data_IF_356625307265
#
_entry.id   IF_356625307265
#
_cell.length_a   1.000
_cell.length_b   1.000
_cell.length_c   1.000
_cell.angle_alpha   90.00
_cell.angle_beta   90.00
_cell.angle_gamma   90.00
#
_symmetry.space_group_name_H-M   'P 1'
#
loop_
_entity.id
_entity.type
_entity.pdbx_description
1 polymer ?
#
# COMPACT_ATOMS: atom_id res chain seq x y z
N UNK A 1 8.85 -12.70 -70.52
CA UNK A 1 9.31 -12.11 -69.22
C UNK A 1 8.29 -12.07 -68.16
N UNK A 2 8.25 -12.94 -67.08
CA UNK A 2 7.71 -12.88 -66.21
C UNK A 2 7.78 -11.89 -64.95
N UNK A 3 6.71 -10.77 -65.22
CA UNK A 3 7.52 -9.58 -64.51
C UNK A 3 7.10 -10.33 -62.42
N UNK A 4 7.98 -10.74 -61.63
CA UNK A 4 7.84 -11.12 -59.93
C UNK A 4 7.38 -9.43 -59.35
N UNK A 5 6.28 -9.15 -59.34
CA UNK A 5 6.28 -8.00 -58.60
C UNK A 5 6.31 -8.50 -56.74
N UNK A 6 7.55 -8.09 -56.26
CA UNK A 6 7.72 -8.22 -55.06
C UNK A 6 6.65 -7.34 -54.37
N UNK A 7 6.08 -7.59 -53.35
CA UNK A 7 5.38 -7.51 -52.19
C UNK A 7 5.83 -7.18 -50.68
N UNK A 8 6.49 -5.69 -50.74
CA UNK A 8 7.41 -5.33 -49.45
C UNK A 8 6.41 -5.23 -48.87
N UNK A 9 6.30 -6.40 -47.58
CA UNK A 9 5.72 -6.50 -46.01
C UNK A 9 6.47 -5.15 -45.83
N UNK A 10 5.81 -3.61 -45.14
CA UNK A 10 6.36 -3.11 -44.09
C UNK A 10 5.55 -3.56 -42.54
N UNK A 11 6.59 -4.10 -41.83
CA UNK A 11 6.25 -4.54 -40.57
C UNK A 11 6.38 -3.38 -39.75
N UNK A 12 4.79 -2.52 -39.61
CA UNK A 12 4.97 -1.44 -38.52
C UNK A 12 5.05 -2.34 -37.21
N UNK A 13 6.17 -1.84 -36.71
CA UNK A 13 6.00 -2.11 -35.44
C UNK A 13 5.22 -1.28 -34.77
N UNK A 14 3.64 -1.82 -34.34
CA UNK A 14 3.06 -1.00 -33.50
C UNK A 14 3.56 -0.99 -32.47
N UNK A 15 3.86 -0.20 -31.46
CA UNK A 15 3.93 -0.09 -30.15
C UNK A 15 3.11 -0.71 -29.58
N UNK A 16 2.16 -1.46 -29.29
CA UNK A 16 1.42 -2.32 -28.54
C UNK A 16 2.04 -1.62 -27.18
N UNK A 17 1.69 -0.27 -26.51
CA UNK A 17 1.32 -0.62 -25.09
C UNK A 17 0.66 -1.28 -24.29
N UNK A 18 1.31 -2.29 -24.28
CA UNK A 18 -0.05 -3.77 -23.58
C UNK A 18 0.54 -3.86 -22.24
N UNK A 19 0.44 -2.96 -21.20
CA UNK A 19 0.31 -3.05 -19.98
C UNK A 19 0.13 -1.96 -19.19
N UNK A 20 -0.99 -1.34 -19.06
CA UNK A 20 -1.43 -0.47 -18.26
C UNK A 20 -1.08 -0.66 -16.83
N UNK A 21 -1.70 -1.83 -16.34
CA UNK A 21 -2.21 -2.58 -15.47
C UNK A 21 -0.87 -2.60 -14.44
N UNK A 22 -0.48 -2.16 -13.84
CA UNK A 22 0.73 -2.22 -12.46
C UNK A 22 2.43 -2.46 -12.91
N UNK A 23 3.11 -1.73 -12.84
CA UNK A 23 4.55 -2.45 -12.74
C UNK A 23 5.44 -3.04 -11.53
N UNK A 24 6.46 -3.44 -11.70
CA UNK A 24 6.85 -4.48 -11.11
C UNK A 24 7.27 -3.36 -9.73
N UNK A 25 7.24 -4.17 -8.43
CA UNK A 25 7.56 -3.34 -7.13
C UNK A 25 6.01 -2.62 -6.97
N UNK A 26 5.05 -2.80 -7.57
CA UNK A 26 3.66 -2.76 -6.94
C UNK A 26 3.31 -2.45 -5.47
N UNK A 27 2.79 -1.73 -4.83
CA UNK A 27 2.74 -2.22 -3.18
C UNK A 27 1.30 -0.94 -3.66
N UNK A 28 0.40 -1.61 -2.39
CA UNK A 28 -1.09 -0.60 -2.04
C UNK A 28 -0.74 -1.10 -0.74
N UNK A 29 -1.14 0.11 -0.07
CA UNK A 29 -1.53 -0.11 1.59
C UNK A 29 -3.02 0.22 1.64
N UNK A 30 -4.11 -0.42 2.28
CA UNK A 30 -5.07 0.05 2.71
C UNK A 30 -5.24 0.36 4.36
N UNK A 31 -6.08 1.02 4.71
CA UNK A 31 -6.32 1.04 6.56
C UNK A 31 -7.35 0.36 6.58
N UNK A 32 -7.70 -0.66 7.45
CA UNK A 32 -8.88 -0.80 8.13
C UNK A 32 -9.13 -0.60 9.53
N UNK A 33 -10.18 -0.52 10.02
CA UNK A 33 -10.84 -0.86 11.33
C UNK A 33 -11.85 -1.59 11.37
N UNK A 34 -11.97 -2.25 12.73
CA UNK A 34 -13.09 -2.71 13.31
C UNK A 34 -13.71 -3.02 14.56
N UNK A 35 -14.47 -3.43 15.65
CA UNK A 35 -14.61 -2.76 16.74
C UNK A 35 -13.41 -2.66 18.16
N UNK A 36 -12.60 -3.84 17.92
CA UNK A 36 -11.47 -3.75 19.15
C UNK A 36 -10.21 -3.42 18.10
N UNK A 37 -10.46 -2.83 17.15
CA UNK A 37 -8.55 -2.77 16.81
C UNK A 37 -8.43 -2.53 15.22
N UNK A 38 -7.59 -2.21 14.46
CA UNK A 38 -7.54 -1.83 13.35
C UNK A 38 -5.83 -1.65 12.94
N UNK A 39 -5.64 -1.57 10.99
CA UNK A 39 -4.11 -1.60 10.80
C UNK A 39 -4.06 -0.78 9.62
N UNK A 40 -2.99 -1.43 8.98
CA UNK A 40 -3.30 -1.72 7.57
C UNK A 40 -2.93 -3.03 6.50
N UNK A 41 -3.88 -3.35 5.57
CA UNK A 41 -3.37 -4.30 4.63
C UNK A 41 -2.67 -4.15 3.47
N UNK A 42 -1.57 -4.77 3.54
CA UNK A 42 -0.18 -4.03 2.57
C UNK A 42 -0.18 -5.35 1.76
N UNK A 43 -0.69 -4.42 -0.11
CA UNK A 43 -0.85 -6.01 -1.11
C UNK A 43 0.70 -5.30 -1.54
N UNK A 44 1.24 -6.59 -1.75
CA UNK A 44 2.93 -6.17 -2.93
C UNK A 44 3.02 -7.36 -3.91
N UNK A 45 2.96 -6.51 -5.21
CA UNK A 45 3.26 -7.73 -5.90
C UNK A 45 5.18 -8.15 -6.67
N UNK A 46 4.85 -9.49 -5.60
CA UNK A 46 6.03 -10.06 -6.02
C UNK A 46 6.74 -10.82 -7.22
N UNK A 47 6.53 -11.70 -7.91
CA UNK A 47 6.74 -11.93 -8.85
C UNK A 47 5.57 -12.36 -10.06
N UNK A 48 5.88 -12.51 -11.31
CA UNK A 48 5.30 -13.62 -12.49
C UNK A 48 5.13 -15.03 -11.76
N UNK A 49 3.52 -15.36 -12.89
CA UNK A 49 4.04 -16.82 -12.89
C UNK A 49 3.06 -17.10 -13.57
N UNK A 50 2.95 -18.42 -13.80
CA UNK A 50 2.20 -19.44 -15.25
C UNK A 50 1.01 -19.98 -14.69
N UNK A 51 -0.19 -19.16 -15.29
CA UNK A 51 -1.62 -20.20 -14.66
C UNK A 51 -2.33 -20.25 -15.82
N UNK A 52 -2.82 -21.73 -16.16
CA UNK A 52 -3.35 -22.12 -17.82
C UNK A 52 -2.97 -21.22 -18.46
N UNK A 53 -1.74 -21.04 -18.91
CA UNK A 53 -1.04 -20.30 -19.90
C UNK A 53 -1.02 -19.14 -19.92
N UNK A 54 -1.33 -18.18 -18.90
CA UNK A 54 -2.03 -15.93 -18.62
C UNK A 54 -0.32 -16.18 -17.91
N UNK A 55 0.22 -15.17 -18.31
CA UNK A 55 1.58 -14.90 -17.03
C UNK A 55 0.77 -13.90 -16.49
N UNK A 56 1.02 -13.83 -15.14
CA UNK A 56 0.07 -13.21 -14.32
C UNK A 56 1.14 -13.11 -12.87
N UNK A 57 0.41 -12.07 -12.29
CA UNK A 57 1.25 -11.17 -11.34
C UNK A 57 0.73 -11.94 -9.91
N UNK A 58 1.61 -12.07 -9.22
CA UNK A 58 1.65 -13.10 -7.74
C UNK A 58 1.41 -11.30 -6.58
N UNK A 59 0.19 -11.63 -6.12
CA UNK A 59 0.19 -10.59 -5.53
C UNK A 59 -0.25 -10.57 -4.16
N UNK A 60 0.45 -10.60 -2.99
CA UNK A 60 0.50 -10.87 -1.57
C UNK A 60 0.11 -9.73 -0.67
N UNK A 61 -1.13 -10.23 -0.14
CA UNK A 61 -1.76 -9.25 1.02
C UNK A 61 -1.47 -9.71 2.34
N UNK A 62 -0.64 -8.77 3.10
CA UNK A 62 -0.60 -9.01 4.51
C UNK A 62 -0.91 -8.24 5.39
N UNK A 63 -2.05 -8.77 6.14
CA UNK A 63 -2.72 -7.46 7.46
C UNK A 63 -2.15 -7.49 8.32
N UNK A 64 -1.54 -6.12 8.86
CA UNK A 64 -1.00 -5.66 10.15
C UNK A 64 -1.93 -5.30 11.74
N UNK A 65 -1.71 -5.97 12.30
CA UNK A 65 -2.91 -5.81 13.14
C UNK A 65 -1.93 -4.70 14.34
N UNK A 66 -3.18 -3.63 14.99
CA UNK A 66 -2.89 -3.08 16.00
C UNK A 66 -3.78 -2.93 17.08
N UNK A 67 -3.67 -2.82 18.42
CA UNK A 67 -5.20 -2.18 19.12
C UNK A 67 -4.90 -1.30 20.12
N UNK A 68 -5.23 -1.08 20.67
CA UNK A 68 -4.81 -0.02 22.03
C UNK A 68 -4.63 -0.26 23.44
N UNK A 69 -3.39 -0.53 24.31
CA UNK A 69 -3.87 -1.19 25.65
C UNK A 69 -4.59 -0.47 26.56
N UNK A 70 -4.70 -0.75 27.79
CA UNK A 70 -5.22 -0.13 29.23
C UNK A 70 -4.86 1.47 29.26
N UNK A 71 -3.61 2.10 28.35
CA UNK A 71 -2.93 3.18 28.58
C UNK A 71 -3.32 4.10 27.09
N UNK A 72 -4.18 3.47 26.14
CA UNK A 72 -4.25 4.38 25.01
C UNK A 72 -2.99 4.56 23.99
N UNK A 73 -1.76 3.00 24.52
CA UNK A 73 -0.82 3.01 23.54
C UNK A 73 -1.42 2.14 22.46
N UNK A 74 -0.63 2.15 21.20
CA UNK A 74 -0.69 1.46 20.19
C UNK A 74 0.53 0.40 20.45
N UNK A 75 -0.51 -0.89 20.16
CA UNK A 75 0.09 -2.07 20.68
C UNK A 75 0.00 -3.02 19.41
N UNK A 76 1.53 -3.55 19.05
CA UNK A 76 1.25 -4.38 17.54
C UNK A 76 0.94 -5.54 18.13
N UNK A 77 -0.07 -6.62 17.54
CA UNK A 77 -0.68 -7.76 17.46
C UNK A 77 0.08 -8.44 16.74
N UNK A 78 0.49 -8.13 15.75
CA UNK A 78 0.78 -9.27 14.99
C UNK A 78 0.50 -9.83 13.25
N UNK A 79 1.00 -10.20 12.76
CA UNK A 79 0.52 -10.08 11.16
C UNK A 79 -0.52 -11.28 10.85
N UNK A 80 -1.53 -11.10 9.89
CA UNK A 80 -1.99 -12.24 9.06
C UNK A 80 -2.30 -12.54 7.84
N UNK A 81 -1.40 -13.21 7.19
CA UNK A 81 -1.35 -13.77 5.65
C UNK A 81 -2.63 -13.73 5.35
N UNK A 82 -2.87 -13.19 4.15
CA UNK A 82 -4.78 -13.26 3.29
C UNK A 82 -4.41 -14.20 2.04
N UNK A 83 -5.35 -14.52 1.28
CA UNK A 83 -5.16 -15.41 0.40
C UNK A 83 -4.01 -14.65 -0.27
N UNK A 84 -3.55 -15.27 -1.06
CA UNK A 84 -2.89 -14.99 -2.11
C UNK A 84 -3.83 -14.60 -3.68
N UNK A 85 -3.70 -13.54 -4.21
CA UNK A 85 -4.11 -12.94 -5.29
C UNK A 85 -3.52 -13.22 -6.76
N UNK A 86 -3.99 -13.38 -7.70
CA UNK A 86 -2.86 -13.53 -8.75
C UNK A 86 -3.76 -12.91 -9.87
N UNK A 87 -3.62 -11.50 -10.38
CA UNK A 87 -4.05 -11.04 -11.77
C UNK A 87 -3.31 -11.37 -13.17
N UNK A 88 -4.13 -10.79 -13.96
CA UNK A 88 -3.07 -10.53 -15.11
C UNK A 88 -4.30 -9.77 -16.36
N UNK A 89 -3.89 -8.77 -17.52
CA UNK A 89 -4.34 -8.18 -18.46
C UNK A 89 -4.31 -8.70 -19.64
N UNK A 90 -5.52 -8.43 -20.16
CA UNK A 90 -5.58 -8.44 -21.84
C UNK A 90 -6.20 -7.28 -22.41
N UNK A 91 -6.12 -6.71 -23.06
CA UNK A 91 -6.84 -5.14 -23.63
C UNK A 91 -6.94 -4.58 -22.51
N UNK A 92 -8.17 -4.24 -22.33
CA UNK A 92 -8.49 -3.09 -21.40
C UNK A 92 -9.11 -4.12 -19.97
N UNK A 93 -9.22 -5.60 -19.76
CA UNK A 93 -9.66 -6.14 -18.74
C UNK A 93 -8.61 -6.48 -18.01
N UNK A 94 -8.77 -6.56 -16.50
CA UNK A 94 -7.82 -7.04 -15.61
C UNK A 94 -8.86 -8.31 -15.47
N UNK A 95 -8.05 -9.57 -15.41
CA UNK A 95 -8.77 -10.67 -14.42
C UNK A 95 -8.23 -10.96 -13.40
N UNK A 96 -8.35 -12.05 -12.52
CA UNK A 96 -8.39 -12.39 -11.36
C UNK A 96 -8.46 -14.00 -11.45
N UNK A 97 -7.64 -14.90 -10.64
CA UNK A 97 -7.96 -16.21 -10.51
C UNK A 97 -8.51 -16.45 -9.04
N UNK A 98 -9.80 -16.85 -9.08
CA UNK A 98 -10.72 -17.46 -8.52
C UNK A 98 -11.08 -18.50 -8.77
N UNK A 99 -11.73 -19.46 -7.77
CA UNK A 99 -12.23 -21.02 -7.89
C UNK A 99 -11.48 -22.17 -9.23
N UNK A 100 -10.15 -22.13 -9.04
CA UNK A 100 -9.08 -22.25 -10.83
C UNK A 100 -9.69 -22.13 -11.82
N UNK A 101 -10.40 -20.95 -12.05
CA UNK A 101 -10.84 -20.31 -13.10
C UNK A 101 -10.24 -18.46 -12.76
N UNK A 102 -10.20 -17.97 -14.43
CA UNK A 102 -10.14 -16.43 -14.55
C UNK A 102 -11.61 -15.96 -14.77
N UNK A 103 -11.35 -14.61 -14.05
CA UNK A 103 -12.97 -13.70 -13.56
C UNK A 103 -12.66 -12.41 -14.22
N UNK A 104 -13.21 -11.83 -14.83
CA UNK A 104 -13.37 -10.21 -14.82
C UNK A 104 -13.08 -9.60 -13.43
N UNK A 105 -11.93 -9.39 -13.02
CA UNK A 105 -11.79 -8.00 -11.72
C UNK A 105 -12.35 -6.82 -12.35
N UNK A 106 -11.99 -6.21 -13.47
CA UNK A 106 -11.67 -5.08 -14.09
C UNK A 106 -12.01 -4.56 -14.84
N UNK A 107 -13.02 -3.88 -15.83
CA UNK A 107 -12.99 -4.31 -17.74
C UNK A 107 -13.27 -2.75 -17.60
N UNK A 108 -12.03 -1.96 -18.38
CA UNK A 108 -12.11 -0.20 -18.59
C UNK A 108 -12.60 0.06 -19.92
N UNK A 109 -12.80 -0.92 -20.82
CA UNK A 109 -13.73 -1.14 -22.31
C UNK A 109 -15.08 -1.37 -21.58
N UNK A 110 -15.80 -1.21 -20.63
CA UNK A 110 -17.29 -1.12 -20.25
C UNK A 110 -18.38 -0.33 -20.46
N UNK A 111 -19.22 -0.07 -20.47
CA UNK A 111 -20.00 0.90 -20.40
C UNK A 111 -20.82 1.02 -18.96
N UNK A 112 -21.44 2.28 -19.04
CA UNK A 112 -22.65 2.22 -17.78
C UNK A 112 -23.81 1.44 -18.10
N UNK A 113 -24.00 0.54 -17.42
CA UNK A 113 -25.24 -0.36 -17.27
C UNK A 113 -24.68 -1.60 -17.55
N UNK A 114 -23.54 -2.22 -17.91
CA UNK A 114 -22.57 -3.19 -17.99
C UNK A 114 -22.43 -3.78 -16.81
N UNK A 115 -22.47 -5.53 -16.43
CA UNK A 115 -21.96 -6.41 -15.75
C UNK A 115 -21.32 -7.52 -16.27
N UNK A 116 -20.62 -8.13 -14.65
CA UNK A 116 -19.81 -9.00 -15.51
C UNK A 116 -19.89 -9.80 -13.89
N UNK A 117 -19.88 -11.07 -14.15
CA UNK A 117 -19.73 -12.13 -12.80
C UNK A 117 -18.15 -11.96 -12.63
N UNK A 118 -18.26 -12.16 -10.94
CA UNK A 118 -17.49 -12.24 -10.05
C UNK A 118 -16.63 -13.80 -10.41
N UNK A 119 -17.01 -14.37 -10.14
CA UNK A 119 -16.83 -15.87 -9.77
C UNK A 119 -16.92 -16.34 -8.73
N UNK A 120 -17.64 -15.63 -7.50
CA UNK A 120 -18.00 -15.96 -5.98
C UNK A 120 -19.45 -16.32 -6.02
N UNK A 121 -19.74 -17.46 -5.41
CA UNK A 121 -20.72 -17.51 -4.85
C UNK A 121 -20.68 -18.29 -3.32
N UNK A 122 -20.30 -17.55 -2.26
CA UNK A 122 -20.60 -18.48 -0.78
C UNK A 122 -21.79 -19.42 -0.49
N UNK A 123 -23.05 -18.69 -1.08
CA UNK A 123 -24.38 -19.28 -0.60
C UNK A 123 -24.47 -18.73 1.07
N UNK A 124 -23.43 -17.97 1.59
CA UNK A 124 -23.52 -17.57 3.33
C UNK A 124 -24.43 -15.99 3.13
N UNK A 125 -24.52 -16.18 4.41
CA UNK A 125 -26.27 -14.86 4.93
C UNK A 125 -26.88 -14.58 3.23
N UNK A 126 -27.42 -15.76 3.33
CA UNK A 126 -28.36 -15.45 1.89
C UNK A 126 -27.82 -14.76 0.60
N UNK A 127 -26.67 -14.50 0.56
CA UNK A 127 -25.98 -13.86 -0.80
C UNK A 127 -25.75 -15.11 -1.71
N UNK A 128 -25.71 -15.15 -2.86
CA UNK A 128 -25.79 -15.38 -3.90
C UNK A 128 -24.48 -14.99 -5.16
N UNK A 129 -24.29 -15.67 -6.53
CA UNK A 129 -23.60 -15.01 -7.42
C UNK A 129 -23.46 -13.63 -7.61
N UNK A 130 -22.18 -13.18 -7.48
CA UNK A 130 -21.94 -11.78 -6.96
C UNK A 130 -21.59 -11.23 -8.38
N UNK A 131 -21.81 -10.18 -8.86
CA UNK A 131 -21.71 -9.26 -9.93
C UNK A 131 -21.02 -7.84 -9.48
N UNK A 132 -20.79 -7.51 -10.80
CA UNK A 132 -20.07 -6.09 -10.32
C UNK A 132 -21.05 -5.27 -11.35
N UNK A 133 -21.12 -4.60 -11.33
CA UNK A 133 -21.90 -3.28 -12.46
C UNK A 133 -21.18 -2.03 -12.26
N UNK A 134 -21.36 -1.27 -13.75
CA UNK A 134 -20.94 0.08 -13.78
C UNK A 134 -22.02 0.95 -13.78
N UNK A 135 -21.18 2.01 -12.95
CA UNK A 135 -22.46 3.00 -12.59
C UNK A 135 -22.15 3.54 -13.42
N UNK A 136 -20.73 4.49 -13.59
CA UNK A 136 -20.28 5.14 -14.45
C UNK A 136 -18.74 5.35 -15.21
N UNK A 137 -18.15 6.36 -15.83
CA UNK A 137 -16.71 6.26 -16.55
C UNK A 137 -16.63 7.13 -16.38
N UNK A 138 -14.95 7.80 -16.85
CA UNK A 138 -14.07 9.07 -16.89
C UNK A 138 -12.77 8.91 -16.94
N UNK A 139 -11.59 9.92 -16.53
CA UNK A 139 -10.70 10.05 -16.38
C UNK A 139 -10.17 10.98 -15.43
N UNK A 140 -9.08 10.83 -15.26
CA UNK A 140 -9.05 11.01 -13.73
C UNK A 140 -6.82 11.69 -14.14
N UNK A 141 -6.66 12.86 -13.16
CA UNK A 141 -5.07 12.74 -14.02
C UNK A 141 -4.20 12.33 -12.21
N UNK A 142 -3.53 11.56 -12.62
CA UNK A 142 -2.58 11.48 -11.39
C UNK A 142 -0.89 11.79 -11.83
N UNK A 143 -0.21 12.63 -11.04
CA UNK A 143 1.55 12.83 -11.51
C UNK A 143 1.48 13.18 -12.98
N UNK A 144 0.41 14.31 -13.38
CA UNK A 144 0.35 14.57 -14.95
C UNK A 144 0.14 13.67 -15.92
N UNK A 145 -0.14 12.52 -15.52
CA UNK A 145 -0.85 11.46 -16.45
C UNK A 145 -2.39 11.18 -16.45
N UNK A 146 -2.92 11.23 -17.31
CA UNK A 146 -4.38 10.72 -17.35
C UNK A 146 -4.78 9.27 -17.82
N UNK A 147 -5.71 8.99 -16.57
CA UNK A 147 -6.23 7.73 -16.86
C UNK A 147 -7.65 7.81 -17.10
N UNK A 148 -7.98 6.19 -16.82
CA UNK A 148 -9.38 5.78 -17.29
C UNK A 148 -9.69 5.36 -16.11
N UNK A 149 -11.10 5.79 -15.73
CA UNK A 149 -11.68 4.92 -14.36
C UNK A 149 -13.23 4.47 -14.69
N UNK A 150 -13.33 3.33 -13.94
CA UNK A 150 -14.74 3.09 -13.53
C UNK A 150 -15.40 3.40 -12.99
N UNK A 151 -16.30 3.45 -12.38
CA UNK A 151 -17.62 3.55 -10.94
C UNK A 151 -17.78 2.18 -10.97
N UNK A 152 -17.85 1.09 -9.62
CA UNK A 152 -18.34 0.05 -9.68
C UNK A 152 -19.26 0.40 -8.04
N UNK A 153 -20.61 -0.60 -8.57
CA UNK A 153 -21.79 -1.05 -7.27
C UNK A 153 -21.64 -2.90 -7.19
N UNK A 154 -22.31 -3.20 -6.80
CA UNK A 154 -22.44 -4.85 -6.28
C UNK A 154 -23.60 -4.92 -6.89
N UNK A 155 -24.37 -5.69 -7.58
CA UNK A 155 -25.65 -6.35 -7.55
C UNK A 155 -26.56 -6.82 -6.17
N UNK A 156 -27.21 -6.50 -6.20
CA UNK A 156 -28.13 -7.00 -4.70
C UNK A 156 -28.01 -8.42 -4.84
N UNK A 157 -27.64 -8.95 -3.31
CA UNK A 157 -27.66 -10.61 -3.10
C UNK A 157 -26.35 -11.02 -3.49
N UNK A 158 -25.60 -10.03 -3.88
CA UNK A 158 -23.75 -10.63 -4.45
C UNK A 158 -23.34 -11.47 -2.53
N UNK A 159 -22.70 -12.54 -3.23
CA UNK A 159 -21.87 -13.00 -1.66
C UNK A 159 -20.33 -11.82 -1.75
N UNK A 160 -19.50 -11.14 -2.64
CA UNK A 160 -18.77 -10.19 -3.02
C UNK A 160 -19.06 -8.91 -3.87
N UNK A 161 -18.17 -7.81 -3.48
CA UNK A 161 -19.01 -6.64 -4.39
C UNK A 161 -17.06 -5.83 -4.47
N UNK A 162 -17.70 -5.44 -5.54
CA UNK A 162 -16.60 -3.98 -5.96
C UNK A 162 -17.26 -2.99 -5.96
N UNK A 163 -16.85 -2.10 -5.02
CA UNK A 163 -17.15 -0.79 -4.75
C UNK A 163 -16.42 0.80 -4.88
N UNK A 164 -17.15 1.90 -5.55
CA UNK A 164 -16.36 3.25 -5.75
C UNK A 164 -15.53 3.29 -7.22
N UNK A 165 -14.84 4.33 -7.09
CA UNK A 165 -13.68 4.75 -9.04
C UNK A 165 -12.70 3.36 -8.38
N UNK A 166 -12.52 2.77 -9.58
CA UNK A 166 -11.49 1.90 -10.02
C UNK A 166 -10.58 2.86 -11.24
N UNK A 167 -9.34 2.98 -11.33
CA UNK A 167 -8.40 3.59 -11.67
C UNK A 167 -7.68 2.16 -12.92
N UNK A 168 -7.69 2.10 -14.12
CA UNK A 168 -7.04 1.68 -14.95
C UNK A 168 -5.39 1.14 -14.43
N UNK A 169 -5.03 2.20 -14.19
CA UNK A 169 -3.41 1.96 -13.44
C UNK A 169 -3.01 1.01 -12.50
N UNK A 170 -4.19 1.31 -11.26
CA UNK A 170 -3.49 0.46 -9.97
C UNK A 170 -5.00 -0.21 -9.37
N UNK A 171 -5.85 -0.04 -10.00
CA UNK A 171 -7.06 -0.66 -9.28
C UNK A 171 -7.95 0.52 -8.44
N UNK A 172 -8.40 -0.25 -7.57
CA UNK A 172 -9.32 0.42 -6.45
C UNK A 172 -8.58 1.62 -5.69
N UNK A 173 -9.03 2.85 -5.74
CA UNK A 173 -8.23 3.95 -4.93
C UNK A 173 -9.37 4.10 -3.81
N UNK A 174 -11.08 3.82 -4.13
CA UNK A 174 -11.63 4.31 -2.69
C UNK A 174 -12.13 2.84 -2.37
N UNK A 175 -11.82 1.94 -2.54
CA UNK A 175 -12.15 0.70 -1.68
C UNK A 175 -11.25 -0.61 -2.02
N UNK A 176 -11.30 -1.33 -1.29
CA UNK A 176 -10.51 -2.70 -1.57
C UNK A 176 -10.13 -3.48 -3.02
N UNK A 177 -8.75 -3.57 -2.98
CA UNK A 177 -8.68 -3.78 -4.64
C UNK A 177 -8.87 -5.22 -5.24
N UNK A 178 -9.66 -6.18 -3.87
CA UNK A 178 -10.33 -7.16 -4.56
C UNK A 178 -11.99 -7.17 -3.98
N UNK A 179 -12.63 -8.22 -4.57
CA UNK A 179 -13.77 -7.88 -4.24
C UNK A 179 -13.93 -8.54 -2.74
N UNK A 180 -14.98 -7.59 -1.90
CA UNK A 180 -15.20 -7.86 -0.26
C UNK A 180 -16.23 -8.34 0.14
N UNK A 181 -16.64 -9.51 0.98
CA UNK A 181 -17.55 -10.03 1.11
C UNK A 181 -18.85 -8.66 1.90
N UNK A 182 -19.92 -9.53 1.23
CA UNK A 182 -21.32 -8.92 2.29
C UNK A 182 -21.94 -9.55 3.08
N UNK A 183 -22.86 -9.24 3.02
CA UNK A 183 -23.99 -9.68 4.30
C UNK A 183 -25.43 -9.62 3.55
N UNK A 184 -25.70 -10.31 2.96
CA UNK A 184 -27.16 -10.60 2.38
C UNK A 184 -28.83 -10.75 3.16
N UNK A 185 -28.15 -11.16 4.65
CA UNK A 185 -29.02 -11.71 5.42
C UNK A 185 -29.38 -10.42 6.53
N UNK A 186 -30.56 -9.78 6.06
CA UNK A 186 -30.58 -8.86 7.33
C UNK A 186 -31.37 -9.12 8.50
N UNK A 187 -31.25 -10.14 8.75
CA UNK A 187 -31.45 -11.09 10.25
C UNK A 187 -30.24 -10.79 11.20
N UNK A 188 -28.95 -10.92 10.52
CA UNK A 188 -28.31 -10.85 11.39
C UNK A 188 -27.28 -9.71 11.59
N UNK A 189 -26.65 -9.21 12.46
CA UNK A 189 -24.82 -8.23 12.19
C UNK A 189 -23.83 -9.02 12.08
N UNK A 190 -23.41 -8.65 11.06
CA UNK A 190 -22.25 -9.07 10.40
C UNK A 190 -21.11 -7.94 10.63
N UNK A 191 -19.71 -8.32 11.31
CA UNK A 191 -19.05 -7.09 11.55
C UNK A 191 -17.87 -7.47 10.21
N UNK A 192 -17.83 -6.59 9.23
CA UNK A 192 -16.51 -7.00 8.34
C UNK A 192 -15.25 -5.64 8.29
N UNK A 193 -14.05 -5.81 7.91
CA UNK A 193 -13.36 -4.96 7.75
C UNK A 193 -13.64 -3.56 7.48
N UNK A 194 -14.27 -2.44 7.77
CA UNK A 194 -13.85 -0.80 7.42
C UNK A 194 -12.93 -0.45 6.58
N UNK A 195 -12.66 -1.05 5.02
CA UNK A 195 -11.51 -1.00 4.42
C UNK A 195 -11.51 0.41 4.02
N UNK A 196 -9.79 1.27 3.35
CA UNK A 196 -10.00 2.64 3.11
C UNK A 196 -9.14 2.40 2.48
N UNK A 197 -8.68 3.12 1.37
CA UNK A 197 -7.30 3.06 0.34
C UNK A 197 -6.39 4.15 0.77
N UNK A 198 -5.23 4.21 1.25
CA UNK A 198 -3.85 4.86 1.91
C UNK A 198 -2.94 5.46 0.74
N UNK A 199 -2.43 4.08 0.27
CA UNK A 199 -1.47 4.72 -1.02
C UNK A 199 -1.05 3.50 -2.00
N UNK A 200 -0.25 4.21 -2.97
CA UNK A 200 0.12 2.86 -3.81
C UNK A 200 1.66 4.03 -4.53
N UNK A 201 2.49 2.97 -4.85
CA UNK A 201 3.85 3.47 -5.49
C UNK A 201 3.62 1.83 -6.50
N UNK A 202 4.44 2.01 -7.33
CA UNK A 202 5.45 0.88 -8.52
C UNK A 202 6.73 1.35 -8.59
N UNK A 203 7.18 0.92 -9.57
CA UNK A 203 8.57 1.23 -10.19
C UNK A 203 8.40 2.32 -11.57
N UNK A 204 7.47 2.65 -11.98
CA UNK A 204 7.20 3.44 -12.77
C UNK A 204 5.94 4.56 -12.58
N UNK A 205 5.29 4.23 -11.22
CA UNK A 205 4.59 5.34 -10.96
C UNK A 205 5.07 5.52 -9.26
N UNK A 206 5.30 6.76 -9.52
CA UNK A 206 5.72 7.40 -7.98
C UNK A 206 4.65 7.76 -6.91
N UNK A 207 4.63 7.39 -5.60
CA UNK A 207 3.96 7.44 -4.48
C UNK A 207 2.92 8.31 -4.59
N UNK A 208 1.77 7.61 -4.89
CA UNK A 208 0.29 8.53 -4.36
C UNK A 208 0.37 8.15 -2.64
N UNK A 209 -0.06 9.27 -2.49
CA UNK A 209 -0.61 9.21 -1.41
C UNK A 209 -1.82 9.85 -0.71
N UNK A 210 -3.13 9.31 0.27
CA UNK A 210 -4.28 10.20 0.16
C UNK A 210 -4.16 11.28 1.18
N UNK A 211 -3.03 10.65 2.09
CA UNK A 211 -2.78 11.78 3.33
C UNK A 211 -1.15 11.78 3.10
N UNK A 212 -0.81 12.66 4.42
CA UNK A 212 0.68 13.21 4.20
C UNK A 212 1.21 12.31 5.60
N UNK A 213 0.88 11.04 6.07
CA UNK A 213 1.46 10.07 6.85
C UNK A 213 2.21 8.94 6.51
N UNK A 214 2.97 8.41 6.54
CA UNK A 214 3.72 7.79 6.23
C UNK A 214 2.67 6.38 5.84
N UNK A 215 3.12 4.94 4.78
CA UNK A 215 2.00 4.43 4.60
C UNK A 215 1.78 3.30 5.66
N UNK A 216 2.81 3.50 6.36
CA UNK A 216 3.41 2.28 7.09
C UNK A 216 3.44 3.02 8.37
N UNK A 217 2.98 3.78 8.71
CA UNK A 217 2.77 5.37 10.01
C UNK A 217 2.61 4.28 11.23
N UNK A 218 1.72 3.24 11.33
CA UNK A 218 1.88 2.19 12.79
C UNK A 218 2.96 1.20 13.05
N UNK A 219 4.11 1.03 12.17
CA UNK A 219 5.22 0.51 11.83
C UNK A 219 6.43 1.31 12.44
N UNK A 220 6.33 2.50 12.15
CA UNK A 220 7.00 3.66 12.57
C UNK A 220 6.36 4.20 13.50
N UNK A 221 7.34 3.32 14.42
CA UNK A 221 7.26 4.30 16.15
C UNK A 221 7.03 5.34 16.33
N UNK A 222 6.12 5.86 16.57
CA UNK A 222 5.88 7.38 16.50
C UNK A 222 7.46 7.87 17.68
N UNK A 223 8.20 8.12 16.99
CA UNK A 223 8.84 9.61 17.63
C UNK A 223 7.91 10.47 17.91
N UNK A 224 6.92 10.73 17.35
CA UNK A 224 5.99 11.84 17.17
C UNK A 224 5.46 12.16 18.61
N UNK A 225 5.74 11.44 20.03
CA UNK A 225 5.77 11.61 21.12
C UNK A 225 6.91 12.42 22.02
N UNK A 226 8.14 12.48 20.78
CA UNK A 226 9.38 13.20 21.59
C UNK A 226 10.28 13.67 20.12
N UNK A 227 9.36 14.81 20.29
CA UNK A 227 10.63 15.57 19.19
C UNK A 227 11.67 15.87 20.55
N UNK A 228 12.15 14.78 20.35
CA UNK A 228 13.85 14.86 20.97
C UNK A 228 14.43 16.08 20.16
N UNK A 229 14.55 16.81 20.80
CA UNK A 229 15.28 17.91 20.30
C UNK A 229 16.60 16.94 20.30
N UNK A 230 17.43 16.67 19.66
CA UNK A 230 18.98 16.88 19.71
C UNK A 230 19.73 17.79 21.13
N UNK A 231 20.27 16.94 21.36
CA UNK A 231 21.40 17.81 22.68
C UNK A 231 21.85 19.17 21.88
N UNK A 232 21.79 20.20 22.13
CA UNK A 232 22.82 21.76 21.49
C UNK A 232 24.36 21.59 22.50
N UNK A 233 24.79 21.40 22.09
CA UNK A 233 26.00 21.07 22.52
C UNK A 233 27.88 22.47 21.65
N UNK A 234 27.29 23.35 22.70
CA UNK A 234 27.91 24.48 21.77
C UNK A 234 29.23 25.03 23.19
N UNK A 235 30.27 25.63 22.65
CA UNK A 235 30.72 25.99 21.50
C UNK A 235 31.52 24.52 20.83
N UNK A 236 31.26 24.07 19.50
CA UNK A 236 32.29 22.83 19.04
C UNK A 236 32.57 23.65 18.17
N UNK A 237 33.74 23.67 17.50
CA UNK A 237 34.76 23.54 18.52
C UNK A 237 34.91 24.18 19.47
N UNK A 238 35.24 23.79 20.89
CA UNK A 238 36.02 24.59 22.29
C UNK A 238 37.08 24.67 22.39
N UNK A 239 37.78 25.62 23.48
CA UNK A 239 39.04 25.99 23.96
C UNK A 239 38.99 24.96 25.03
N UNK A 240 38.26 23.92 25.51
CA UNK A 240 37.91 23.23 27.28
C UNK A 240 36.63 22.92 27.34
N UNK A 241 35.82 24.42 27.60
CA UNK A 241 34.48 24.11 27.88
C UNK A 241 33.57 24.23 26.93
N UNK A 242 32.42 22.92 27.73
CA UNK A 242 31.11 22.89 26.55
C UNK A 242 30.18 22.55 27.10
N UNK A 243 28.62 23.26 27.07
CA UNK A 243 27.10 23.01 27.59
C UNK A 243 26.42 22.41 26.49
N UNK A 244 25.91 21.31 27.37
CA UNK A 244 25.08 20.73 26.96
C UNK A 244 23.47 20.96 27.26
N UNK A 245 22.71 21.90 26.24
CA UNK A 245 21.18 22.06 26.75
C UNK A 245 20.51 20.78 25.86
N UNK A 246 19.93 20.65 27.04
CA UNK A 246 18.56 19.51 26.78
C UNK A 246 17.55 19.26 28.27
N UNK A 247 16.65 18.85 27.53
CA UNK A 247 15.57 19.21 28.50
C UNK A 247 16.27 17.72 29.08
N UNK A 248 15.87 17.18 30.81
CA UNK A 248 16.07 16.08 31.65
C UNK A 248 17.23 15.93 31.49
N UNK A 249 18.44 16.18 31.55
CA UNK A 249 19.91 15.09 31.52
C UNK A 249 19.78 14.45 32.23
N UNK A 250 19.48 12.82 32.25
CA UNK A 250 19.70 11.80 33.00
C UNK A 250 21.14 11.52 33.66
N UNK A 251 22.37 11.25 32.34
CA UNK A 251 23.77 11.14 32.72
C UNK A 251 24.03 11.93 30.80
N UNK A 252 25.48 11.79 31.22
CA UNK A 252 26.42 12.87 30.46
C UNK A 252 27.88 12.13 30.32
N UNK A 253 28.18 10.78 29.37
CA UNK A 253 29.49 10.57 28.88
C UNK A 253 30.27 11.27 27.77
N UNK A 254 31.47 11.28 27.72
CA UNK A 254 32.43 11.97 26.89
C UNK A 254 33.52 11.09 26.61
N UNK A 255 33.67 10.53 24.84
CA UNK A 255 34.53 9.66 24.99
C UNK A 255 35.19 9.68 23.72
N UNK A 256 36.85 9.71 23.81
CA UNK A 256 37.76 10.17 22.90
C UNK A 256 37.41 9.19 21.74
N UNK A 257 38.24 9.59 20.54
CA UNK A 257 38.31 9.24 19.01
C UNK A 257 38.34 7.64 19.17
N UNK A 258 39.48 7.04 20.58
CA UNK A 258 39.42 5.67 20.37
C UNK A 258 38.71 4.77 21.63
N UNK A 259 37.34 5.34 21.68
CA UNK A 259 36.53 4.85 22.37
C UNK A 259 36.60 4.72 23.86
N UNK A 260 37.47 5.63 24.57
CA UNK A 260 37.92 5.52 25.82
C UNK A 260 36.84 6.95 26.41
N UNK A 261 36.52 6.49 27.94
CA UNK A 261 35.60 7.30 28.25
C UNK A 261 36.38 8.47 29.21
N UNK A 262 36.65 9.70 28.84
CA UNK A 262 37.19 10.49 29.39
C UNK A 262 36.45 11.58 30.57
N UNK A 263 35.31 11.34 30.33
CA UNK A 263 34.16 12.50 31.17
C UNK A 263 32.58 11.60 32.21
N UNK A 264 32.95 11.91 32.97
CA UNK A 264 31.21 11.47 33.22
C UNK A 264 30.21 12.04 34.44
N UNK A 265 29.09 12.66 33.67
CA UNK A 265 28.39 13.28 34.98
C UNK A 265 26.92 12.96 34.62
N UNK A 266 26.29 12.74 35.97
CA UNK A 266 25.03 12.61 36.39
C UNK A 266 23.82 14.01 35.51
N UNK A 267 24.90 15.02 36.28
CA UNK A 267 23.64 16.27 36.35
C UNK A 267 23.75 17.85 36.15
N UNK A 268 25.17 17.70 35.73
CA UNK A 268 25.97 19.12 35.22
C UNK A 268 25.75 19.10 33.43
N UNK A 269 25.32 19.83 33.08
CA UNK A 269 25.36 21.15 31.65
C UNK A 269 26.68 21.20 31.36
N UNK A 270 27.55 21.23 32.38
CA UNK A 270 28.62 22.12 31.68
C UNK A 270 29.68 21.05 32.19
N UNK A 271 30.30 21.01 30.92
CA UNK A 271 31.62 20.12 30.74
C UNK A 271 32.97 20.58 30.54
N UNK A 272 34.27 20.44 31.16
CA UNK A 272 35.21 20.92 30.98
C UNK A 272 35.94 19.96 30.82
N UNK A 273 36.54 19.84 29.22
CA UNK A 273 37.72 19.44 28.62
C UNK A 273 39.11 19.79 28.50
N UNK A 274 39.13 20.84 29.35
CA UNK A 274 40.61 21.37 29.39
C UNK A 274 42.15 21.04 29.46
N UNK A 275 41.63 19.44 30.38
CA UNK A 275 42.84 18.94 30.41
C UNK A 275 42.96 17.82 29.53
N UNK A 276 42.07 17.76 28.74
CA UNK A 276 42.32 16.71 27.19
C UNK A 276 42.94 17.07 26.28
N UNK A 277 43.70 16.30 25.77
CA UNK A 277 43.87 16.55 24.12
C UNK A 277 43.21 16.78 22.76
N UNK A 278 43.45 17.48 22.54
CA UNK A 278 42.48 18.21 21.17
C UNK A 278 42.25 16.96 20.00
N UNK A 279 40.90 16.98 19.76
CA UNK A 279 40.47 15.71 18.72
C UNK A 279 39.90 14.66 19.58
N UNK A 280 39.41 14.86 20.63
CA UNK A 280 38.07 14.56 21.50
C UNK A 280 37.28 14.05 20.69
#
# INVERSE_FOLDING_TARGET
>A
MKNFTLILLLFITVNLQSQIWIDHGAVWHYNYSELFGGGFIKITYTEDTLINGQQCQKLIPIKYMFTLDQYSNIVFLGTINLPTEYTYSSGDTVFYYKNNQFYTLYNFGAQPGDSWNLGVDTNQFLCTDSYAHVDSIGTINFNSSVYRWISLSNINNSSVGLSGKIVERFGAFQSYLFPVENNCDSTIAVEFDMISFSCYEDSTFSLYNVSSNDCEYLLSINDNNNQKSNPLIYPNPTTGIIEVHYNNIISIEVYNSIGNKVFDNKTKNTIDLSFEPNGI
#
